data_IF_267317351542
#
_entry.id   IF_267317351542
#
_cell.length_a   1.000
_cell.length_b   1.000
_cell.length_c   1.000
_cell.angle_alpha   90.00
_cell.angle_beta   90.00
_cell.angle_gamma   90.00
#
_symmetry.space_group_name_H-M   'P 1'
#
loop_
_entity.id
_entity.type
_entity.pdbx_description
1 polymer ?
#
# COMPACT_ATOMS: atom_id res chain seq x y z
N UNK A 1 33.46 -4.82 -33.45
CA UNK A 1 33.09 -3.44 -33.20
C UNK A 1 31.76 -3.17 -33.65
N UNK A 2 30.98 -2.31 -33.27
CA UNK A 2 29.46 -2.27 -32.18
C UNK A 2 28.96 -1.64 -34.15
N UNK A 3 27.57 -2.18 -34.58
CA UNK A 3 27.11 -2.24 -35.08
C UNK A 3 25.45 -1.00 -34.80
N UNK A 4 25.10 0.15 -35.02
CA UNK A 4 23.40 0.63 -34.69
C UNK A 4 22.87 -0.10 -35.31
N UNK A 5 21.68 -0.17 -34.46
CA UNK A 5 20.31 -0.64 -35.24
C UNK A 5 19.61 -0.29 -33.99
N UNK A 6 18.08 -0.12 -34.12
CA UNK A 6 17.12 0.94 -33.50
C UNK A 6 15.96 0.91 -32.66
N UNK A 7 15.07 1.80 -32.46
CA UNK A 7 13.83 1.91 -31.63
C UNK A 7 12.88 0.75 -31.79
N UNK A 8 12.52 0.14 -31.09
CA UNK A 8 11.39 -0.53 -30.39
C UNK A 8 11.39 -1.59 -28.98
N UNK A 9 11.51 -1.70 -28.51
CA UNK A 9 11.53 -2.75 -26.99
C UNK A 9 10.66 -1.84 -26.49
N UNK A 10 9.41 -1.84 -25.86
CA UNK A 10 8.33 -1.80 -25.11
C UNK A 10 8.98 -2.70 -23.75
N UNK A 11 9.39 -1.80 -23.29
CA UNK A 11 9.91 -2.27 -21.46
C UNK A 11 8.22 -2.20 -21.04
N UNK A 12 7.73 -3.67 -20.90
CA UNK A 12 6.63 -3.09 -20.08
C UNK A 12 7.57 -3.45 -18.69
N UNK A 13 6.92 -2.47 -18.18
CA UNK A 13 7.03 -2.45 -16.40
C UNK A 13 6.36 -3.26 -15.93
N UNK A 14 6.30 -4.22 -16.03
CA UNK A 14 5.13 -5.24 -14.82
C UNK A 14 6.48 -5.65 -13.59
N UNK A 15 5.78 -4.82 -12.68
CA UNK A 15 6.62 -4.81 -11.40
C UNK A 15 7.64 -4.37 -10.87
N UNK A 16 7.59 -3.31 -10.02
CA UNK A 16 9.10 -2.27 -9.68
C UNK A 16 8.44 -3.46 -8.38
N UNK A 17 9.65 -4.56 -7.92
CA UNK A 17 10.13 -4.60 -6.73
C UNK A 17 11.59 -4.77 -7.14
N UNK A 18 12.06 -3.67 -6.48
CA UNK A 18 13.28 -3.06 -5.87
C UNK A 18 13.64 -1.49 -5.04
N UNK A 19 14.00 -1.76 -3.86
CA UNK A 19 14.83 -0.89 -3.59
C UNK A 19 14.87 0.72 -3.62
N UNK A 20 15.15 1.29 -2.74
CA UNK A 20 15.00 2.48 -2.17
C UNK A 20 14.45 4.17 -2.97
N UNK A 21 13.29 4.23 -2.16
CA UNK A 21 12.51 5.28 -2.15
C UNK A 21 12.39 6.08 -0.53
N UNK A 22 13.63 6.56 -0.37
CA UNK A 22 13.62 7.07 1.29
C UNK A 22 12.90 8.41 0.57
N UNK A 23 11.88 8.42 1.43
CA UNK A 23 10.79 9.89 1.58
C UNK A 23 11.33 10.94 0.22
N UNK A 24 9.80 10.42 -0.89
CA UNK A 24 9.99 11.53 -1.93
C UNK A 24 8.36 11.69 -1.32
N UNK A 25 8.05 13.41 -0.82
CA UNK A 25 6.99 13.81 -0.74
C UNK A 25 7.04 15.11 -1.43
N UNK A 26 5.99 15.49 -1.97
CA UNK A 26 5.65 16.71 -2.62
C UNK A 26 6.51 17.29 -4.23
N UNK A 27 5.89 17.46 -4.95
CA UNK A 27 5.14 19.31 -5.62
C UNK A 27 3.31 18.73 -5.69
N UNK A 28 2.58 19.46 -5.23
CA UNK A 28 1.67 20.02 -5.50
C UNK A 28 0.30 19.00 -5.94
N UNK A 29 -0.68 19.30 -5.01
CA UNK A 29 -2.24 19.26 -4.86
C UNK A 29 -2.84 18.99 -6.26
N UNK A 30 -2.83 17.25 -6.32
CA UNK A 30 -3.28 16.98 -8.05
C UNK A 30 -3.46 15.34 -7.28
N UNK A 31 -4.55 14.94 -6.84
CA UNK A 31 -5.13 13.73 -7.01
C UNK A 31 -4.47 13.25 -8.06
N UNK A 32 -3.56 12.02 -8.32
CA UNK A 32 -3.90 11.18 -9.58
C UNK A 32 -3.58 9.75 -9.19
N UNK A 33 -4.12 9.24 -9.56
CA UNK A 33 -3.89 7.00 -9.83
C UNK A 33 -2.73 7.55 -10.57
N UNK A 34 -1.57 6.48 -10.03
CA UNK A 34 -0.66 6.34 -10.47
C UNK A 34 -0.52 4.76 -11.42
N UNK A 35 -0.72 4.89 -12.49
CA UNK A 35 -1.02 3.81 -13.26
C UNK A 35 -0.11 2.82 -13.66
N UNK A 36 1.17 3.12 -13.09
CA UNK A 36 2.76 2.35 -12.98
C UNK A 36 2.32 1.45 -11.29
N UNK A 37 1.56 2.09 -10.23
CA UNK A 37 1.28 0.95 -8.89
C UNK A 37 0.06 0.99 -8.68
N UNK A 38 -0.52 0.03 -10.28
CA UNK A 38 -1.55 -0.88 -10.31
C UNK A 38 -3.09 0.24 -9.89
N UNK A 39 -3.40 1.24 -9.80
CA UNK A 39 -4.23 2.33 -9.42
C UNK A 39 -4.37 2.87 -8.11
N UNK A 40 -2.87 2.51 -7.37
CA UNK A 40 -2.87 3.54 -6.16
C UNK A 40 -3.33 4.91 -6.18
N UNK A 41 -4.15 5.39 -5.35
CA UNK A 41 -5.09 6.78 -4.75
C UNK A 41 -5.22 7.06 -3.82
N UNK A 42 -4.15 8.16 -4.11
CA UNK A 42 -3.72 9.38 -2.67
C UNK A 42 -4.31 10.79 -2.81
N UNK A 43 -5.66 10.76 -1.97
CA UNK A 43 -6.56 11.63 -2.15
C UNK A 43 -6.10 13.12 -1.31
N UNK A 44 -5.13 12.80 -0.63
CA UNK A 44 -4.02 13.79 0.61
C UNK A 44 -2.34 13.13 1.07
N UNK A 45 -1.54 13.14 -0.04
CA UNK A 45 -0.51 12.53 0.14
C UNK A 45 0.13 13.31 1.21
N UNK A 46 -0.24 14.08 1.93
CA UNK A 46 0.67 14.41 3.00
C UNK A 46 1.37 13.66 3.84
N UNK A 47 2.34 14.01 4.66
CA UNK A 47 2.54 12.91 5.82
C UNK A 47 2.54 11.22 5.11
N UNK A 48 2.30 10.63 4.42
CA UNK A 48 2.98 9.60 4.00
C UNK A 48 3.72 8.81 4.38
N UNK A 49 4.73 7.89 4.85
CA UNK A 49 6.00 7.40 4.86
C UNK A 49 5.87 5.80 4.58
N UNK A 50 6.77 5.15 4.15
CA UNK A 50 6.71 4.30 3.72
C UNK A 50 8.78 3.57 3.90
N UNK A 51 9.02 2.84 4.62
CA UNK A 51 9.84 2.00 5.01
C UNK A 51 9.94 0.69 4.66
N UNK A 52 10.74 0.32 3.69
CA UNK A 52 10.05 -0.99 3.44
C UNK A 52 9.19 -1.58 2.89
N UNK A 53 7.67 -0.80 2.59
CA UNK A 53 6.74 -1.37 2.55
C UNK A 53 6.46 -1.78 0.88
N UNK A 54 5.52 -2.67 1.09
CA UNK A 54 5.01 -3.54 -0.22
C UNK A 54 3.35 -2.91 -0.43
N UNK A 55 3.36 -2.21 -1.30
CA UNK A 55 1.56 -2.50 -1.33
C UNK A 55 1.33 -2.82 -2.87
N UNK A 56 0.17 -3.61 -2.68
CA UNK A 56 -0.79 -4.32 -3.61
C UNK A 56 -1.58 -3.19 -4.55
N UNK A 57 -2.16 -3.32 -5.08
CA UNK A 57 -2.78 -2.58 -7.09
C UNK A 57 -4.09 -1.88 -6.23
N UNK A 58 -4.57 -0.89 -6.52
CA UNK A 58 -5.97 -0.13 -5.90
C UNK A 58 -6.11 -0.30 -4.61
N UNK A 59 -4.95 -0.11 -4.06
CA UNK A 59 -4.88 0.46 -2.42
C UNK A 59 -5.19 2.02 -2.28
N UNK A 60 -6.08 2.43 -1.59
CA UNK A 60 -6.20 3.98 -1.42
C UNK A 60 -5.36 4.40 0.20
N UNK A 61 -4.60 5.25 0.01
CA UNK A 61 -3.95 5.55 0.87
C UNK A 61 -4.13 6.98 1.68
N UNK A 62 -4.98 7.05 2.41
CA UNK A 62 -4.95 8.55 2.87
C UNK A 62 -4.30 9.22 3.54
N UNK A 63 -4.36 10.45 3.87
CA UNK A 63 -2.60 11.13 4.85
C UNK A 63 -2.56 10.68 6.11
N UNK A 64 -1.15 10.57 5.98
CA UNK A 64 -0.19 10.62 7.17
C UNK A 64 0.09 9.43 7.52
N UNK A 65 -0.14 8.28 6.32
CA UNK A 65 -0.66 6.94 6.92
C UNK A 65 1.42 6.91 7.16
N UNK A 66 2.09 6.01 7.99
CA UNK A 66 3.15 5.62 8.65
C UNK A 66 3.20 4.11 8.35
N UNK A 67 4.20 3.58 7.33
CA UNK A 67 4.09 1.98 7.52
C UNK A 67 5.59 1.86 7.65
N UNK A 68 6.13 1.60 8.99
CA UNK A 68 6.84 1.75 9.89
C UNK A 68 7.71 -0.02 9.44
N UNK A 69 9.08 0.12 9.26
CA UNK A 69 10.30 -0.78 9.61
C UNK A 69 10.09 -0.72 10.82
N UNK A 70 10.30 -2.01 11.33
CA UNK A 70 10.81 -2.83 12.46
C UNK A 70 11.41 -3.73 12.34
N UNK A 71 12.83 -3.63 13.23
CA UNK A 71 13.76 -4.59 13.51
C UNK A 71 14.21 -5.24 11.48
N UNK A 72 14.18 -4.40 11.22
CA UNK A 72 14.65 -4.39 9.28
C UNK A 72 12.98 -5.68 8.51
N UNK A 73 12.15 -5.92 9.13
CA UNK A 73 11.05 -6.05 8.39
C UNK A 73 10.06 -5.53 8.06
N UNK A 74 9.88 -5.22 6.45
CA UNK A 74 9.30 -4.73 6.13
C UNK A 74 7.47 -4.83 6.62
N UNK A 75 6.55 -3.64 5.88
CA UNK A 75 5.17 -4.53 5.81
C UNK A 75 4.59 -4.63 4.12
N UNK A 76 3.58 -5.95 4.64
CA UNK A 76 3.28 -6.08 3.36
C UNK A 76 1.59 -5.68 2.98
N UNK A 77 1.36 -5.22 2.24
CA UNK A 77 -0.18 -4.85 2.11
C UNK A 77 -0.50 -5.23 1.03
N UNK A 78 -2.14 -6.79 1.03
CA UNK A 78 -2.53 -6.93 -0.34
C UNK A 78 -3.48 -6.20 -0.74
N UNK A 79 -4.08 -6.55 -1.84
CA UNK A 79 -5.15 -5.34 -3.33
C UNK A 79 -6.10 -4.83 -2.71
N UNK A 80 -6.47 -3.70 -2.97
CA UNK A 80 -7.71 -3.18 -3.08
C UNK A 80 -7.87 -3.09 -1.30
N UNK A 81 -7.13 -2.62 -0.78
CA UNK A 81 -6.83 -1.99 0.97
C UNK A 81 -7.07 -0.32 1.06
N UNK A 82 -7.54 -0.45 2.26
CA UNK A 82 -7.85 0.98 2.28
C UNK A 82 -7.40 1.31 3.94
N UNK A 83 -6.44 2.55 4.04
CA UNK A 83 -5.20 2.70 4.72
C UNK A 83 -6.21 4.46 5.51
N UNK A 84 -6.75 4.40 6.37
CA UNK A 84 -7.03 5.46 6.64
C UNK A 84 -6.52 7.13 7.34
N UNK A 85 -6.59 7.78 7.35
CA UNK A 85 -6.14 9.01 7.95
C UNK A 85 -5.21 8.73 8.99
N UNK A 86 -3.64 9.04 9.17
CA UNK A 86 -3.00 9.21 10.60
C UNK A 86 -2.62 7.17 10.90
N UNK A 87 -3.20 6.21 10.35
CA UNK A 87 -2.75 4.80 10.44
C UNK A 87 -1.58 4.67 10.85
N UNK A 88 -1.02 3.54 11.60
CA UNK A 88 0.35 3.40 11.75
C UNK A 88 0.04 2.14 12.00
N UNK A 89 1.33 1.35 10.83
CA UNK A 89 1.19 -0.25 10.04
C UNK A 89 2.54 -0.83 11.00
N UNK A 90 3.24 -1.58 11.47
CA UNK A 90 4.70 -2.01 12.48
C UNK A 90 4.76 -2.58 11.09
N UNK A 91 6.54 -2.84 11.35
CA UNK A 91 6.84 -3.88 10.49
C UNK A 91 6.82 -5.04 11.37
N UNK A 92 6.79 -6.07 9.88
CA UNK A 92 6.26 -7.81 10.32
C UNK A 92 4.68 -7.55 10.02
N UNK A 93 4.31 -6.80 9.49
CA UNK A 93 2.83 -7.23 9.78
C UNK A 93 2.34 -7.24 7.95
N UNK A 94 1.31 -7.74 7.95
CA UNK A 94 1.30 -8.62 6.59
C UNK A 94 -0.53 -8.14 6.46
N UNK A 95 -0.96 -7.77 5.39
CA UNK A 95 -2.69 -7.30 5.55
C UNK A 95 -2.82 -7.73 4.70
N UNK A 96 -3.82 -8.85 4.16
CA UNK A 96 -4.29 -9.38 3.25
C UNK A 96 -5.02 -8.66 1.94
N UNK A 97 -5.77 -8.98 0.98
CA UNK A 97 -6.73 -8.16 0.28
C UNK A 97 -7.75 -7.72 0.89
N UNK A 98 -8.49 -6.38 0.40
CA UNK A 98 -9.92 -5.97 0.92
C UNK A 98 -9.81 -5.59 2.43
N UNK A 99 -8.48 -5.40 3.11
CA UNK A 99 -8.43 -5.19 4.24
C UNK A 99 -8.53 -3.52 4.51
N UNK A 100 -9.25 -3.17 5.51
CA UNK A 100 -9.54 -1.74 6.00
C UNK A 100 -9.23 -1.33 7.08
N UNK A 101 -8.32 -0.79 7.22
CA UNK A 101 -7.46 0.08 9.02
C UNK A 101 -8.41 1.20 8.88
N UNK A 102 -8.56 1.56 9.94
CA UNK A 102 -9.78 3.10 10.23
C UNK A 102 -8.68 4.43 10.27
N UNK A 103 -8.56 5.63 10.67
CA UNK A 103 -8.22 6.31 10.67
C UNK A 103 -7.42 6.52 12.32
N UNK A 104 -6.15 6.59 12.10
CA UNK A 104 -5.75 6.74 13.77
C UNK A 104 -5.37 5.06 14.23
N UNK A 105 -5.63 4.06 13.53
CA UNK A 105 -5.08 3.13 14.01
C UNK A 105 -4.21 2.48 13.92
N UNK A 106 -3.47 2.03 15.09
CA UNK A 106 -1.98 1.25 15.47
C UNK A 106 -1.94 -0.32 14.78
N UNK A 107 -1.70 -0.73 14.10
CA UNK A 107 -1.64 -2.21 13.47
C UNK A 107 -0.22 -2.94 14.19
N UNK A 108 -0.57 -3.68 15.18
CA UNK A 108 0.97 -4.59 15.65
C UNK A 108 0.72 -6.45 15.16
N UNK A 109 -0.90 -6.64 14.71
CA UNK A 109 -0.90 -8.19 14.39
C UNK A 109 -0.98 -7.86 13.17
N UNK A 110 -0.76 -9.09 12.39
CA UNK A 110 -0.63 -9.56 10.59
C UNK A 110 -2.33 -10.16 10.57
N UNK A 111 -2.83 -10.15 9.37
CA UNK A 111 -4.18 -10.57 9.10
C UNK A 111 -4.09 -10.71 7.26
N UNK A 112 -3.51 -11.68 7.04
CA UNK A 112 -2.82 -12.37 5.97
C UNK A 112 -4.33 -12.63 5.36
N UNK A 113 -5.32 -13.27 5.60
CA UNK A 113 -6.57 -13.54 5.36
C UNK A 113 -7.20 -12.73 4.61
N UNK A 114 -6.99 -11.10 4.43
CA UNK A 114 -7.66 -10.05 4.35
C UNK A 114 -9.25 -9.74 5.19
N UNK A 115 -10.24 -9.30 3.78
CA UNK A 115 -11.16 -8.79 4.04
C UNK A 115 -12.19 -8.54 5.74
N UNK A 116 -10.98 -7.78 6.53
CA UNK A 116 -11.00 -7.23 7.67
C UNK A 116 -11.27 -5.69 7.98
N UNK A 117 -12.16 -5.09 8.63
CA UNK A 117 -12.26 -3.88 8.99
C UNK A 117 -11.18 -3.64 10.49
N UNK A 118 -9.75 -2.86 10.64
CA UNK A 118 -9.12 -2.79 11.84
C UNK A 118 -9.60 -1.56 12.02
N UNK A 119 -9.56 -1.12 13.26
CA UNK A 119 -9.95 -0.08 14.25
C UNK A 119 -9.25 -0.29 15.80
N UNK A 120 -8.83 0.96 16.08
CA UNK A 120 -8.22 1.26 17.55
C UNK A 120 -6.94 1.84 17.67
N UNK A 121 -5.95 1.52 18.74
CA UNK A 121 -4.88 1.61 19.27
C UNK A 121 -5.10 1.13 20.63
N UNK A 122 -4.14 -0.07 20.44
CA UNK A 122 -4.07 -1.40 19.54
C UNK A 122 -5.23 -1.44 18.66
N UNK A 123 -4.72 -1.44 17.91
CA UNK A 123 -5.96 -1.93 16.28
C UNK A 123 -6.47 -3.21 16.77
N UNK A 124 -8.29 -3.80 16.43
CA UNK A 124 -8.61 -4.87 16.80
C UNK A 124 -9.58 -5.06 15.49
N UNK A 125 -10.21 -6.17 15.50
CA UNK A 125 -10.74 -6.65 14.44
C UNK A 125 -11.98 -6.10 14.43
N UNK A 126 -12.57 -5.25 13.89
CA UNK A 126 -14.15 -4.90 13.98
C UNK A 126 -15.50 -5.83 13.41
N UNK A 127 -14.89 -5.92 12.01
CA UNK A 127 -15.17 -6.95 11.49
C UNK A 127 -14.85 -7.74 10.28
N UNK A 128 -15.13 -8.83 10.07
CA UNK A 128 -15.02 -9.93 9.12
C UNK A 128 -16.11 -9.25 7.73
N UNK A 129 -15.46 -9.43 7.05
CA UNK A 129 -16.67 -9.11 5.45
C UNK A 129 -16.13 -10.76 4.88
N UNK A 130 -17.72 -10.90 3.97
CA UNK A 130 -17.51 -12.10 3.05
C UNK A 130 -16.98 -11.16 1.53
N UNK A 131 -16.19 -12.30 1.18
CA UNK A 131 -15.56 -12.20 -0.26
C UNK A 131 -16.81 -12.24 -0.84
N UNK A 132 -17.44 -11.16 -2.15
CA UNK A 132 -18.47 -11.33 -2.80
C UNK A 132 -18.45 -12.99 -3.35
N UNK A 133 -19.57 -13.63 -3.31
CA UNK A 133 -20.09 -14.75 -4.17
C UNK A 133 -19.77 -14.37 -5.61
N UNK A 134 -18.87 -15.02 -6.41
CA UNK A 134 -18.91 -15.18 -7.55
C UNK A 134 -20.37 -15.42 -8.29
N UNK A 135 -21.45 -14.97 -8.21
CA UNK A 135 -22.15 -15.61 -9.18
C UNK A 135 -21.62 -16.07 -10.80
N UNK A 136 -21.77 -17.09 -10.07
CA UNK A 136 -21.61 -17.82 -12.02
C UNK A 136 -22.58 -17.61 -13.10
#
# INVERSE_FOLDING_TARGET
MVKTLPASSRLRLTGIAGDGLSSFCSPASGVRRLPSWGGLYMPHPQGIVMNNARVGENCDLYGSVVLINYFGQGVRIGDHCKLGNGCRILGGVELGAHTKVAPGAVVFESFPDGWVTLWGNPAVVKRYRKPPEIQL
#
